data_IF_632647015528
#
_entry.id   IF_632647015528
#
_cell.length_a   1.000
_cell.length_b   1.000
_cell.length_c   1.000
_cell.angle_alpha   90.00
_cell.angle_beta   90.00
_cell.angle_gamma   90.00
#
_symmetry.space_group_name_H-M   'P 1'
#
loop_
_entity.id
_entity.type
_entity.pdbx_description
1 polymer ?
#
# COMPACT_ATOMS: atom_id res chain seq x y z
N UNK A 1 -12.70 -13.64 13.83
CA UNK A 1 -12.84 -13.80 15.08
C UNK A 1 -12.05 -14.48 15.42
N UNK A 2 -11.73 -14.53 16.39
CA UNK A 2 -10.47 -15.10 17.31
C UNK A 2 -11.88 -16.54 18.52
N UNK A 3 -11.51 -17.09 18.65
CA UNK A 3 -12.51 -18.36 19.16
C UNK A 3 -11.84 -19.11 20.12
N UNK A 4 -11.93 -19.61 21.06
CA UNK A 4 -11.20 -20.76 21.87
C UNK A 4 -11.79 -21.83 21.53
N UNK A 5 -10.03 -22.87 21.29
CA UNK A 5 -9.79 -23.92 20.59
C UNK A 5 -9.54 -23.90 19.12
N UNK A 6 -9.61 -22.79 18.89
CA UNK A 6 -9.42 -22.44 17.10
C UNK A 6 -7.30 -22.45 17.38
N UNK A 7 -7.03 -22.86 15.92
CA UNK A 7 -5.62 -22.29 15.51
C UNK A 7 -5.20 -21.25 15.98
N UNK A 8 -3.76 -20.67 16.22
CA UNK A 8 -3.38 -19.65 16.22
C UNK A 8 -2.95 -19.08 14.99
N UNK A 9 -3.39 -17.73 15.12
CA UNK A 9 -2.78 -16.84 13.54
C UNK A 9 -2.89 -15.28 13.98
N UNK A 10 -1.86 -15.28 13.93
CA UNK A 10 -1.17 -13.88 14.30
C UNK A 10 -2.14 -12.93 12.87
N UNK A 11 -2.21 -12.89 12.31
CA UNK A 11 -3.33 -12.32 11.25
C UNK A 11 -4.40 -12.18 11.34
N UNK A 12 -5.10 -12.61 12.05
CA UNK A 12 -6.15 -13.06 13.03
C UNK A 12 -6.09 -11.74 13.86
N UNK A 13 -5.35 -12.68 15.41
CA UNK A 13 -4.69 -11.29 15.93
C UNK A 13 -4.56 -9.86 16.12
N UNK A 14 -4.21 -9.68 14.69
CA UNK A 14 -4.09 -8.35 14.38
C UNK A 14 -5.19 -7.87 13.61
N UNK A 15 -5.89 -8.37 13.20
CA UNK A 15 -6.80 -7.78 11.92
C UNK A 15 -8.04 -7.59 13.30
N UNK A 16 -8.31 -8.13 14.06
CA UNK A 16 -8.68 -8.16 15.92
C UNK A 16 -8.43 -6.65 16.68
N UNK A 17 -7.52 -6.71 17.04
CA UNK A 17 -6.59 -5.37 17.07
C UNK A 17 -7.21 -3.84 16.77
N UNK A 18 -6.83 -4.41 15.23
CA UNK A 18 -7.41 -3.23 14.09
C UNK A 18 -8.64 -2.77 14.32
N UNK A 19 -9.33 -3.69 14.13
CA UNK A 19 -11.00 -3.35 14.37
C UNK A 19 -11.25 -3.15 15.92
N UNK A 20 -11.16 -3.57 16.83
CA UNK A 20 -11.21 -3.24 18.24
C UNK A 20 -10.68 -1.75 18.23
N UNK A 21 -9.28 -1.33 17.85
CA UNK A 21 -8.61 0.19 17.68
C UNK A 21 -9.70 1.02 16.87
N UNK A 22 -10.19 0.40 15.54
CA UNK A 22 -11.47 1.79 14.90
C UNK A 22 -12.24 1.46 15.71
N UNK A 23 -12.88 0.71 16.29
CA UNK A 23 -14.14 0.83 17.13
C UNK A 23 -14.12 1.51 18.33
N UNK A 24 -13.05 1.87 18.90
CA UNK A 24 -12.23 2.58 19.75
C UNK A 24 -12.42 4.36 19.19
N UNK A 25 -12.15 4.21 18.20
CA UNK A 25 -11.73 5.94 16.99
C UNK A 25 -13.19 6.04 17.22
N UNK A 26 -14.13 5.35 16.64
CA UNK A 26 -15.61 5.44 16.30
C UNK A 26 -16.61 5.62 17.81
N UNK A 27 -16.27 5.58 18.95
CA UNK A 27 -16.63 5.52 20.41
C UNK A 27 -15.58 6.71 20.60
N UNK A 28 -14.77 7.81 19.96
CA UNK A 28 -14.39 8.94 20.50
C UNK A 28 -13.18 8.79 21.73
N UNK A 29 -12.84 7.23 21.56
CA UNK A 29 -11.22 7.02 22.48
C UNK A 29 -10.13 6.82 21.28
N UNK A 30 -9.29 8.36 21.35
CA UNK A 30 -8.70 8.57 19.66
C UNK A 30 -7.12 8.13 20.43
N UNK A 31 -6.91 7.68 21.47
CA UNK A 31 -5.59 7.41 22.24
C UNK A 31 -5.62 6.03 22.93
N UNK A 32 -6.55 4.99 22.71
CA UNK A 32 -6.21 3.88 22.97
C UNK A 32 -5.45 2.47 22.17
N UNK A 33 -4.55 2.21 22.88
CA UNK A 33 -3.49 1.09 22.21
C UNK A 33 -3.61 0.04 22.92
N UNK A 34 -3.83 -0.76 22.03
CA UNK A 34 -4.56 -2.57 22.42
C UNK A 34 -2.93 -3.01 21.85
N UNK A 35 -2.07 -3.90 23.05
CA UNK A 35 -1.26 -5.05 22.92
C UNK A 35 -1.47 -6.17 23.14
N UNK A 36 -1.09 -7.02 21.71
CA UNK A 36 -1.35 -8.74 22.36
C UNK A 36 -0.92 -9.14 23.09
N UNK A 37 -0.68 -9.77 24.20
CA UNK A 37 0.44 -10.48 25.31
C UNK A 37 -0.06 -12.16 24.65
N UNK A 38 1.22 -13.01 24.43
CA UNK A 38 0.93 -14.14 24.14
C UNK A 38 1.70 -15.10 25.07
N UNK A 39 0.73 -15.82 25.73
CA UNK A 39 1.33 -16.77 27.02
C UNK A 39 1.24 -18.10 26.46
N UNK A 40 2.64 -18.92 26.25
CA UNK A 40 2.15 -20.33 25.76
C UNK A 40 2.58 -20.83 27.04
N UNK A 41 1.36 -21.75 26.97
CA UNK A 41 1.19 -23.04 27.66
C UNK A 41 1.75 -24.29 27.28
N UNK A 42 3.13 -24.69 27.44
CA UNK A 42 3.77 -25.87 27.24
C UNK A 42 3.20 -26.96 27.30
N UNK A 43 2.42 -27.36 28.50
CA UNK A 43 1.78 -28.77 29.25
C UNK A 43 0.70 -29.11 28.15
N UNK A 44 -0.28 -28.16 28.47
CA UNK A 44 -1.47 -27.84 27.18
C UNK A 44 -1.40 -27.92 25.69
N UNK A 45 -0.11 -27.90 25.05
CA UNK A 45 0.13 -27.37 23.73
C UNK A 45 -0.86 -26.28 23.77
N UNK A 46 -1.63 -24.83 24.41
CA UNK A 46 -1.93 -23.96 24.21
C UNK A 46 -1.29 -22.91 23.92
N UNK A 47 -1.82 -21.51 23.41
CA UNK A 47 -1.44 -20.18 23.21
C UNK A 47 -2.94 -19.39 23.66
N UNK A 48 -2.04 -18.37 24.92
CA UNK A 48 -3.54 -17.50 25.86
C UNK A 48 -3.18 -16.46 24.80
N UNK A 49 -3.86 -15.57 24.32
CA UNK A 49 -3.87 -14.06 23.71
C UNK A 49 -4.90 -13.12 24.66
N UNK A 50 -3.99 -12.80 25.41
CA UNK A 50 -4.45 -11.67 26.38
C UNK A 50 -4.27 -10.25 25.52
N UNK A 51 -5.44 -9.24 25.37
CA UNK A 51 -5.59 -8.08 24.62
C UNK A 51 -5.24 -7.10 25.81
N UNK A 52 -4.30 -6.34 26.09
CA UNK A 52 -3.93 -5.10 26.72
C UNK A 52 -4.52 -4.10 25.94
N UNK A 53 -5.21 -3.37 26.80
CA UNK A 53 -6.06 -2.08 26.30
C UNK A 53 -5.75 -0.80 27.50
N UNK A 54 -4.96 -0.11 27.02
CA UNK A 54 -4.18 1.03 27.44
C UNK A 54 -4.18 2.72 26.64
N UNK A 55 -4.24 3.38 27.72
CA UNK A 55 -4.44 4.80 27.30
C UNK A 55 -3.06 5.29 26.44
N UNK A 56 -2.82 5.37 25.37
CA UNK A 56 -1.51 6.49 24.76
C UNK A 56 -1.69 7.53 25.29
N UNK A 57 0.16 8.21 24.74
CA UNK A 57 0.29 9.26 24.62
C UNK A 57 -0.50 10.04 23.60
N UNK A 58 -0.99 11.03 23.99
CA UNK A 58 -1.69 12.11 22.94
C UNK A 58 -0.94 12.95 22.46
N UNK A 59 -0.34 12.39 21.39
CA UNK A 59 0.50 13.02 20.05
C UNK A 59 -0.41 13.14 18.87
N UNK A 60 0.03 14.41 18.62
CA UNK A 60 -0.98 14.75 17.13
C UNK A 60 0.43 14.61 15.72
N UNK A 61 -0.44 14.30 14.19
CA UNK A 61 0.23 14.60 13.58
C UNK A 61 0.72 16.01 13.08
N UNK A 62 1.74 16.52 13.52
CA UNK A 62 1.75 18.30 12.95
C UNK A 62 1.66 18.06 10.99
N UNK A 63 2.60 17.24 10.58
CA UNK A 63 2.88 17.64 9.15
C UNK A 63 3.23 16.10 8.56
N UNK A 64 2.89 15.78 7.40
CA UNK A 64 3.90 14.91 6.50
C UNK A 64 3.91 15.15 5.75
N UNK A 65 6.07 15.43 5.27
CA UNK A 65 6.81 15.58 4.46
C UNK A 65 7.12 14.59 3.43
N UNK A 66 6.77 14.78 2.75
CA UNK A 66 7.50 13.39 1.57
C UNK A 66 8.49 14.19 1.13
N UNK A 67 9.76 13.18 0.41
CA UNK A 67 10.87 13.37 -0.06
C UNK A 67 11.47 12.49 -1.12
N UNK A 68 12.28 12.80 -2.21
CA UNK A 68 12.29 11.79 -3.01
C UNK A 68 12.09 11.46 -4.48
N UNK A 69 10.28 11.88 -4.23
CA UNK A 69 9.02 11.48 -5.15
C UNK A 69 9.62 12.80 -6.27
N UNK A 70 10.64 12.48 -7.52
CA UNK A 70 11.30 13.74 -8.27
C UNK A 70 10.30 13.32 -9.65
N UNK A 71 9.98 12.63 -9.97
CA UNK A 71 9.00 12.20 -10.93
C UNK A 71 7.51 11.73 -10.82
N UNK A 72 7.14 10.99 -9.48
CA UNK A 72 5.82 10.54 -9.27
C UNK A 72 5.57 11.96 -8.11
N UNK A 73 4.09 12.42 -8.20
CA UNK A 73 3.52 13.48 -7.83
C UNK A 73 3.07 13.43 -6.33
N UNK A 74 3.48 14.45 -5.49
CA UNK A 74 3.06 13.97 -3.68
C UNK A 74 1.57 13.28 -3.62
N UNK A 75 0.80 13.64 -4.25
CA UNK A 75 -0.40 13.04 -3.91
C UNK A 75 -0.73 11.91 -4.37
N UNK A 76 0.33 11.02 -5.20
CA UNK A 76 0.07 9.56 -5.30
C UNK A 76 0.57 8.82 -4.02
N UNK A 77 1.57 9.58 -3.02
CA UNK A 77 1.89 9.38 -1.56
C UNK A 77 1.19 9.38 -1.10
N UNK A 78 0.57 10.69 -0.83
CA UNK A 78 -0.38 11.04 0.16
C UNK A 78 -1.43 10.40 0.18
N UNK A 79 -1.61 9.93 -0.79
CA UNK A 79 -3.48 9.09 -0.92
C UNK A 79 -2.86 7.79 -0.11
N UNK A 80 -2.29 7.52 -0.01
CA UNK A 80 -2.18 6.28 0.75
C UNK A 80 -1.92 6.20 2.58
N UNK A 81 -1.78 7.58 2.98
CA UNK A 81 -2.80 8.07 4.32
C UNK A 81 -3.74 7.88 4.22
N UNK A 82 -4.30 7.52 5.44
CA UNK A 82 -5.88 7.37 6.07
C UNK A 82 -5.91 8.54 7.91
N UNK A 83 -4.45 8.88 7.32
CA UNK A 83 -4.10 9.65 8.79
C UNK A 83 -3.62 11.29 7.73
N UNK A 84 -4.59 12.19 8.42
CA UNK A 84 -4.12 13.80 8.01
C UNK A 84 -3.36 14.29 8.86
N UNK A 85 -3.19 15.13 8.43
CA UNK A 85 -2.30 16.62 9.65
C UNK A 85 -3.83 17.17 10.95
N UNK A 86 -3.07 16.88 11.98
CA UNK A 86 -3.49 17.51 13.22
C UNK A 86 -4.54 15.64 13.66
N UNK A 87 -4.56 14.92 13.38
CA UNK A 87 -5.06 13.66 13.22
C UNK A 87 -4.21 13.08 14.44
N UNK A 88 -5.02 12.18 15.22
CA UNK A 88 -4.01 11.64 16.72
C UNK A 88 -3.16 10.48 15.76
N UNK A 89 -1.60 10.32 16.27
CA UNK A 89 -0.74 9.50 15.90
C UNK A 89 -0.97 8.00 16.57
N UNK A 90 -1.07 6.68 15.46
CA UNK A 90 -0.81 5.66 15.85
C UNK A 90 -0.24 4.91 14.93
N UNK A 91 0.82 4.28 15.42
CA UNK A 91 2.32 3.57 15.09
C UNK A 91 1.97 2.83 13.77
N UNK A 92 1.23 2.00 14.57
CA UNK A 92 0.28 1.16 13.34
C UNK A 92 -0.03 1.47 12.35
N UNK A 93 -0.83 2.62 12.39
CA UNK A 93 -1.30 2.81 10.52
C UNK A 93 -0.20 3.58 9.90
N UNK A 94 0.81 3.70 10.55
CA UNK A 94 2.34 4.53 9.95
C UNK A 94 2.92 3.10 9.21
N UNK A 95 2.59 1.76 9.97
CA UNK A 95 3.31 0.74 9.13
C UNK A 95 2.83 0.10 7.89
N UNK A 96 1.69 0.19 7.90
CA UNK A 96 0.27 0.04 7.05
C UNK A 96 0.43 0.66 5.41
N UNK A 97 0.95 2.16 6.01
CA UNK A 97 0.66 3.45 5.21
C UNK A 97 2.01 3.44 4.37
N UNK A 98 3.51 2.56 5.05
CA UNK A 98 4.83 2.01 4.10
C UNK A 98 4.42 1.00 3.22
N UNK A 99 3.71 0.29 3.49
CA UNK A 99 3.63 -1.19 2.67
C UNK A 99 2.89 -0.47 1.62
N UNK A 100 1.82 0.12 2.10
CA UNK A 100 0.78 0.48 0.64
C UNK A 100 1.71 1.45 0.20
N UNK A 101 2.61 2.21 0.45
CA UNK A 101 3.51 2.94 -0.65
C UNK A 101 4.20 1.57 -1.43
N UNK A 102 4.78 1.10 -0.60
CA UNK A 102 5.86 0.09 -1.66
C UNK A 102 4.69 -1.17 -2.75
N UNK A 103 3.38 -1.10 -2.00
CA UNK A 103 2.27 -1.75 -2.81
C UNK A 103 2.67 -1.30 -4.43
N UNK A 104 2.56 0.20 -4.47
CA UNK A 104 2.68 0.76 -5.15
C UNK A 104 3.29 -0.03 -6.84
N UNK A 105 4.55 0.06 -6.50
CA UNK A 105 5.69 -0.79 -7.06
C UNK A 105 6.17 0.30 -7.57
N UNK A 106 6.22 1.87 -7.35
CA UNK A 106 6.78 2.60 -8.07
C UNK A 106 8.07 2.90 -7.52
N UNK A 107 8.41 2.79 -6.19
CA UNK A 107 10.30 3.05 -5.40
C UNK A 107 10.46 1.91 -4.96
N UNK A 108 12.05 1.87 -5.58
CA UNK A 108 12.78 0.85 -5.35
C UNK A 108 13.04 0.61 -3.48
N UNK A 109 12.85 1.65 -2.75
CA UNK A 109 12.88 1.57 -1.31
C UNK A 109 11.41 2.79 -0.97
N UNK A 110 11.34 2.74 0.65
CA UNK A 110 10.00 3.05 0.80
C UNK A 110 10.66 2.86 2.45
N UNK A 111 10.80 4.45 3.02
CA UNK A 111 11.75 4.66 4.01
C UNK A 111 10.49 5.63 5.43
N UNK A 112 9.71 5.47 5.93
CA UNK A 112 9.07 5.90 6.54
C UNK A 112 9.33 6.36 8.09
N UNK A 113 9.69 7.44 8.57
CA UNK A 113 9.73 7.79 10.13
C UNK A 113 9.30 8.47 10.79
N UNK A 114 9.26 8.63 12.04
CA UNK A 114 8.72 9.79 12.76
C UNK A 114 9.93 10.76 13.84
N UNK A 115 9.85 11.93 13.62
CA UNK A 115 9.79 12.80 14.32
C UNK A 115 9.74 13.50 15.15
N UNK A 116 10.28 14.06 16.22
CA UNK A 116 9.74 14.96 17.20
C UNK A 116 9.19 16.62 16.84
N UNK A 117 7.75 16.82 16.75
CA UNK A 117 7.40 18.29 15.78
C UNK A 117 8.27 19.92 16.59
N UNK A 118 7.24 20.69 16.07
CA UNK A 118 7.56 21.93 16.90
C UNK A 118 7.07 22.18 18.08
N UNK A 119 6.19 21.29 18.67
CA UNK A 119 5.68 20.63 20.68
C UNK A 119 6.15 19.77 21.13
N UNK A 120 5.77 19.33 22.06
CA UNK A 120 6.22 18.60 22.97
C UNK A 120 4.94 16.86 22.65
N UNK A 121 3.63 17.42 22.32
CA UNK A 121 2.40 16.80 21.89
C UNK A 121 2.77 16.44 20.15
N UNK A 122 3.57 16.55 19.57
CA UNK A 122 3.67 17.07 17.93
C UNK A 122 4.42 16.15 17.31
N UNK A 123 4.36 15.24 16.13
CA UNK A 123 5.57 14.70 15.27
C UNK A 123 5.24 15.12 14.47
N UNK A 124 6.52 14.80 13.25
CA UNK A 124 6.27 15.09 11.86
C UNK A 124 6.59 13.58 11.69
N UNK A 125 5.93 13.36 10.27
CA UNK A 125 6.01 11.89 9.89
C UNK A 125 6.79 12.15 8.43
N UNK A 126 8.29 11.79 8.70
CA UNK A 126 9.43 11.80 7.51
C UNK A 126 9.11 10.65 6.36
N UNK A 127 8.37 10.85 4.79
CA UNK A 127 8.66 9.94 4.22
C UNK A 127 9.82 10.48 3.22
N UNK A 128 10.75 9.16 2.78
CA UNK A 128 11.77 8.96 1.92
C UNK A 128 11.50 8.13 1.15
N UNK A 129 11.02 8.43 -0.45
CA UNK A 129 11.38 7.54 -1.16
C UNK A 129 12.48 7.47 -2.39
N UNK A 130 12.97 6.39 -3.42
CA UNK A 130 13.60 6.34 -3.79
C UNK A 130 12.81 5.50 -5.26
N UNK A 131 12.74 6.40 -6.18
CA UNK A 131 12.04 6.06 -7.22
C UNK A 131 12.92 5.45 -8.18
N UNK A 132 12.21 3.93 -9.09
CA UNK A 132 12.80 3.27 -9.63
C UNK A 132 12.37 3.38 -11.44
N UNK A 133 12.84 2.93 -12.03
CA UNK A 133 11.92 2.99 -13.64
C UNK A 133 10.99 2.00 -13.34
N UNK A 134 9.87 2.64 -13.90
CA UNK A 134 8.41 2.30 -14.19
C UNK A 134 7.75 1.79 -15.88
N UNK A 135 8.59 2.07 -16.63
CA UNK A 135 8.40 1.79 -17.51
C UNK A 135 9.44 0.36 -18.36
N UNK A 136 8.63 -0.07 -19.36
CA UNK A 136 9.35 -1.19 -19.49
C UNK A 136 8.74 -1.48 -20.89
N UNK A 137 10.16 -2.03 -21.93
CA UNK A 137 9.37 -2.10 -23.65
C UNK A 137 10.30 -3.34 -23.99
N UNK A 138 9.39 -4.47 -24.38
CA UNK A 138 9.69 -5.89 -24.66
C UNK A 138 9.44 -5.94 -26.24
N UNK A 139 10.27 -6.68 -26.82
CA UNK A 139 10.14 -7.04 -28.31
C UNK A 139 10.24 -8.45 -28.14
N UNK A 140 9.54 -9.51 -29.24
CA UNK A 140 9.60 -10.86 -28.80
C UNK A 140 9.63 -11.40 -30.76
N UNK A 141 9.54 -12.39 -31.22
CA UNK A 141 9.06 -13.16 -32.04
C UNK A 141 8.50 -14.59 -32.10
N UNK A 142 7.71 -15.00 -32.70
CA UNK A 142 7.19 -16.40 -32.29
C UNK A 142 7.20 -17.09 -33.83
N UNK A 143 6.67 -18.44 -33.89
CA UNK A 143 6.73 -18.78 -35.41
C UNK A 143 5.53 -20.05 -35.06
N UNK A 144 4.39 -19.96 -35.93
CA UNK A 144 3.30 -21.00 -35.93
C UNK A 144 3.46 -21.61 -37.64
N UNK A 145 3.60 -22.73 -37.09
CA UNK A 145 2.87 -24.04 -38.94
C UNK A 145 2.05 -23.09 -39.63
N UNK A 146 0.84 -23.00 -38.98
CA UNK A 146 -0.32 -22.70 -39.53
C UNK A 146 0.00 -21.01 -40.18
N UNK A 147 0.38 -20.00 -39.32
CA UNK A 147 0.51 -18.41 -39.09
C UNK A 147 1.83 -17.57 -39.79
N UNK A 148 3.02 -18.53 -39.71
CA UNK A 148 4.04 -18.21 -40.40
C UNK A 148 4.91 -17.22 -38.76
N UNK A 149 5.38 -16.64 -39.50
CA UNK A 149 6.41 -15.58 -38.16
C UNK A 149 5.59 -14.83 -37.75
N UNK A 150 5.36 -14.83 -36.65
CA UNK A 150 4.42 -13.42 -35.93
C UNK A 150 5.79 -12.28 -35.13
N UNK A 151 5.60 -11.33 -35.30
CA UNK A 151 6.15 -10.19 -33.99
C UNK A 151 5.70 -9.91 -33.00
N UNK A 152 6.12 -9.57 -31.70
CA UNK A 152 5.25 -8.86 -30.70
C UNK A 152 6.35 -7.84 -30.15
N UNK A 153 5.30 -6.58 -29.99
CA UNK A 153 5.85 -5.58 -29.66
C UNK A 153 5.55 -4.97 -27.93
N UNK A 154 5.56 -5.09 -26.91
CA UNK A 154 4.93 -4.40 -25.51
C UNK A 154 5.79 -2.87 -25.34
N UNK A 155 5.05 -2.17 -25.10
CA UNK A 155 5.36 -1.34 -23.92
C UNK A 155 4.42 -1.14 -22.37
N UNK A 156 4.75 -0.70 -21.63
CA UNK A 156 4.10 -0.66 -20.01
C UNK A 156 4.63 0.62 -19.52
N UNK A 157 3.77 1.30 -19.43
CA UNK A 157 4.45 2.83 -18.30
C UNK A 157 3.34 2.27 -16.80
N UNK A 158 4.02 2.20 -16.02
CA UNK A 158 2.89 2.00 -14.38
C UNK A 158 3.20 3.72 -14.16
N UNK A 159 3.34 4.61 -14.27
CA UNK A 159 3.67 6.04 -13.31
C UNK A 159 3.37 7.31 -14.56
N UNK A 160 2.66 7.01 -15.48
CA UNK A 160 2.29 8.09 -16.57
C UNK A 160 2.04 9.14 -16.29
N UNK A 161 3.24 10.06 -16.47
CA UNK A 161 2.99 11.53 -15.92
C UNK A 161 3.24 11.38 -14.87
N UNK A 162 3.89 10.84 -13.69
CA UNK A 162 4.06 10.74 -12.45
C UNK A 162 2.77 10.82 -11.64
N UNK A 163 1.43 10.31 -12.16
CA UNK A 163 0.32 10.21 -11.94
C UNK A 163 0.26 8.33 -10.80
N UNK A 164 0.58 7.97 -11.13
CA UNK A 164 0.48 6.53 -10.54
C UNK A 164 -0.45 5.32 -11.47
N UNK A 165 -0.90 5.95 -12.62
CA UNK A 165 -1.56 5.84 -13.87
C UNK A 165 -0.83 4.63 -14.60
N UNK A 166 -1.09 3.48 -15.43
CA UNK A 166 -0.96 2.90 -15.95
C UNK A 166 -1.14 3.00 -17.65
N UNK A 167 -0.32 2.86 -18.77
CA UNK A 167 -0.69 2.90 -19.87
C UNK A 167 0.27 1.67 -20.20
N UNK A 168 -0.58 1.00 -21.26
CA UNK A 168 0.12 -0.42 -21.78
C UNK A 168 -0.44 -0.07 -23.62
N UNK A 169 0.63 -0.72 -24.47
CA UNK A 169 0.48 -0.76 -26.05
C UNK A 169 1.23 -2.04 -26.48
N UNK A 170 0.68 -2.69 -26.97
CA UNK A 170 0.56 -3.98 -27.47
C UNK A 170 0.75 -4.09 -28.79
N UNK A 171 1.43 -4.52 -29.51
CA UNK A 171 1.54 -5.08 -31.07
C UNK A 171 1.79 -6.16 -31.45
N UNK A 172 0.89 -7.03 -32.17
CA UNK A 172 1.38 -8.43 -32.31
C UNK A 172 0.86 -7.92 -34.15
N UNK A 173 2.00 -9.11 -34.74
CA UNK A 173 1.69 -9.37 -36.04
C UNK A 173 2.08 -10.87 -36.42
N UNK A 174 1.26 -11.32 -37.11
CA UNK A 174 1.34 -12.68 -38.35
C UNK A 174 0.62 -12.44 -39.39
N UNK A 175 1.27 -13.36 -40.45
CA UNK A 175 0.98 -13.73 -41.83
C UNK A 175 -0.54 -13.10 -41.87
N UNK A 176 -1.46 -13.03 -40.93
CA UNK A 176 -2.84 -12.46 -41.88
C UNK A 176 -3.04 -11.47 -40.93
N UNK A 177 -3.00 -11.37 -39.56
CA UNK A 177 -3.38 -10.78 -38.42
C UNK A 177 -2.67 -9.92 -38.00
N UNK A 178 -3.06 -8.42 -37.97
CA UNK A 178 -2.46 -7.42 -37.41
C UNK A 178 -3.27 -6.60 -36.09
N UNK A 179 -3.01 -7.11 -34.61
CA UNK A 179 -3.68 -6.68 -33.37
C UNK A 179 -2.83 -5.74 -32.97
N UNK A 180 -3.24 -4.34 -32.34
CA UNK A 180 -2.97 -3.22 -31.75
C UNK A 180 -4.34 -3.28 -30.43
N UNK A 181 -3.34 -3.29 -29.29
CA UNK A 181 -3.86 -3.17 -27.99
C UNK A 181 -3.39 -1.68 -27.16
N UNK A 182 -4.77 -1.12 -26.45
CA UNK A 182 -3.98 -0.17 -25.76
C UNK A 182 -4.72 -0.53 -24.74
N UNK A 183 -3.97 -0.23 -23.72
CA UNK A 183 -5.18 -0.09 -21.61
C UNK A 183 -4.15 0.82 -21.45
N UNK A 184 -5.80 1.59 -20.52
CA UNK A 184 -5.37 2.42 -19.18
C UNK A 184 -5.73 2.32 -18.33
N UNK A 185 -5.45 1.98 -16.96
CA UNK A 185 -5.98 2.35 -15.46
C UNK A 185 -5.45 3.04 -14.87
N UNK A 186 -6.45 3.33 -13.94
CA UNK A 186 -6.17 4.99 -13.14
C UNK A 186 -6.81 3.80 -11.78
N UNK A 187 -5.78 3.20 -11.04
CA UNK A 187 -6.17 3.08 -9.64
C UNK A 187 -6.55 3.51 -8.33
N UNK A 188 -7.16 5.25 -8.91
CA UNK A 188 -7.65 5.91 -7.87
C UNK A 188 -8.64 6.67 -8.56
N UNK A 189 -9.85 6.39 -8.61
CA UNK A 189 -11.01 7.13 -9.84
C UNK A 189 -11.62 7.98 -8.41
N UNK A 190 -11.07 9.30 -8.75
CA UNK A 190 -11.99 10.44 -7.82
C UNK A 190 -10.69 10.74 -6.89
N UNK A 191 -10.08 10.05 -6.47
CA UNK A 191 -9.50 9.70 -5.56
C UNK A 191 -10.13 9.00 -4.40
N UNK A 192 -10.79 8.22 -4.26
CA UNK A 192 -11.23 7.18 -4.47
C UNK A 192 -10.34 5.81 -4.56
N UNK A 193 -10.82 4.38 -3.41
CA UNK A 193 -10.23 3.39 -3.59
C UNK A 193 -11.12 2.53 -4.99
N UNK A 194 -11.26 2.93 -5.37
CA UNK A 194 -11.70 2.71 -6.99
C UNK A 194 -10.91 2.82 -8.52
N UNK A 195 -10.45 1.53 -8.89
CA UNK A 195 -9.45 1.20 -10.26
C UNK A 195 -10.72 1.58 -11.02
N UNK A 196 -10.49 2.02 -12.41
CA UNK A 196 -10.91 2.31 -13.61
C UNK A 196 -9.79 1.53 -14.46
N UNK A 197 -10.44 0.61 -15.52
CA UNK A 197 -9.57 -0.15 -16.52
C UNK A 197 -9.96 0.24 -17.72
N UNK A 198 -9.23 0.57 -18.44
CA UNK A 198 -9.83 0.58 -20.33
C UNK A 198 -9.04 0.12 -21.44
N UNK A 199 -9.21 -1.03 -21.99
CA UNK A 199 -8.65 -1.58 -22.92
C UNK A 199 -9.27 -1.79 -24.09
N UNK A 200 -8.75 -2.07 -25.42
CA UNK A 200 -9.24 -2.40 -26.45
C UNK A 200 -8.37 -3.17 -27.34
#
# INVERSE_FOLDING_TARGET
KIEEGKIYSAKLVENTVTRMERRALDLGLNFVQITPRLNRNEKELSLDVNLEISQGNKVFVERISIRGNTTTLDKVIRRQFDIVEGDPFNPRRIRRVADRIRSLNLFGSVNVTTRKGSEQKKIIIDVVVTEKPTGSLSFGANYNSADGVGLIGNFKEANFLGRGQAVGLSLSTTSGTNNLGLSFTEPSLLSRDLSLNVGS
#
